data_IF_622413196274
#
_entry.id   IF_622413196274
#
_cell.length_a   1.000
_cell.length_b   1.000
_cell.length_c   1.000
_cell.angle_alpha   90.00
_cell.angle_beta   90.00
_cell.angle_gamma   90.00
#
_symmetry.space_group_name_H-M   'P 1'
#
loop_
_entity.id
_entity.type
_entity.pdbx_description
1 polymer ?
#
# COMPACT_ATOMS: atom_id res chain seq x y z
N UNK A 1 54.00 14.55 -45.76
CA UNK A 1 52.74 13.75 -44.90
C UNK A 1 53.16 13.50 -44.09
N UNK A 2 52.11 14.48 -43.12
CA UNK A 2 52.53 14.90 -41.71
C UNK A 2 51.28 15.03 -41.09
N UNK A 3 52.01 13.67 -40.02
CA UNK A 3 50.67 13.31 -39.20
C UNK A 3 50.40 14.16 -37.88
N UNK A 4 49.51 14.74 -37.72
CA UNK A 4 49.01 15.43 -36.34
C UNK A 4 48.14 14.38 -35.84
N UNK A 5 49.09 13.56 -34.51
CA UNK A 5 48.58 13.01 -33.12
C UNK A 5 47.62 14.32 -32.41
N UNK A 6 46.47 14.35 -32.27
CA UNK A 6 45.67 14.79 -31.64
C UNK A 6 45.43 14.64 -30.14
N UNK A 7 46.38 14.39 -29.14
CA UNK A 7 45.77 13.96 -28.00
C UNK A 7 45.02 14.84 -26.82
N UNK A 8 44.14 14.61 -26.71
CA UNK A 8 42.68 15.19 -26.10
C UNK A 8 42.60 14.15 -24.66
N UNK A 9 43.68 14.12 -23.75
CA UNK A 9 43.47 13.88 -22.60
C UNK A 9 42.64 14.44 -21.99
N UNK A 10 41.31 14.03 -22.02
CA UNK A 10 40.28 14.97 -21.08
C UNK A 10 39.86 14.73 -20.05
N UNK A 11 40.52 15.72 -19.12
CA UNK A 11 40.69 15.58 -17.61
C UNK A 11 39.19 16.15 -17.13
N UNK A 12 38.84 14.44 -16.95
CA UNK A 12 37.41 14.70 -16.22
C UNK A 12 37.35 14.42 -14.43
N UNK A 13 37.72 15.80 -13.76
CA UNK A 13 37.42 16.31 -12.74
C UNK A 13 36.27 15.94 -12.25
N UNK A 14 36.13 14.68 -11.35
CA UNK A 14 35.16 14.63 -10.58
C UNK A 14 34.63 15.66 -9.68
N UNK A 15 33.51 15.89 -9.75
CA UNK A 15 32.31 17.44 -9.56
C UNK A 15 31.87 16.73 -7.97
N UNK A 16 32.10 15.85 -7.56
CA UNK A 16 31.49 15.06 -6.35
C UNK A 16 32.14 15.19 -5.05
N UNK A 17 33.37 16.67 -5.08
CA UNK A 17 33.98 16.85 -3.45
C UNK A 17 33.58 17.65 -2.94
N UNK A 18 32.53 18.62 -3.29
CA UNK A 18 32.41 19.89 -2.51
C UNK A 18 30.83 20.00 -2.25
N UNK A 19 30.45 18.82 -1.66
CA UNK A 19 28.97 19.20 -0.76
C UNK A 19 29.54 18.58 0.78
N UNK A 20 30.46 19.68 1.20
CA UNK A 20 30.71 19.26 2.78
C UNK A 20 29.26 20.11 3.27
N UNK A 21 28.29 19.27 4.08
CA UNK A 21 27.69 19.65 5.12
C UNK A 21 27.63 21.04 5.67
N UNK A 22 26.86 21.96 4.79
CA UNK A 22 26.55 22.88 5.34
C UNK A 22 25.27 22.55 6.59
N UNK A 23 25.74 22.57 7.89
CA UNK A 23 24.82 22.19 8.79
C UNK A 23 23.20 23.34 8.62
N UNK A 24 22.59 23.25 7.78
CA UNK A 24 21.20 23.97 7.93
C UNK A 24 20.36 23.74 8.71
N UNK A 25 20.68 24.82 10.02
CA UNK A 25 20.07 24.90 10.91
C UNK A 25 18.01 24.35 10.08
N UNK A 26 17.69 23.02 10.95
CA UNK A 26 16.37 22.85 10.50
C UNK A 26 15.64 23.83 10.68
N UNK A 27 14.87 23.83 9.47
CA UNK A 27 13.52 24.91 9.57
C UNK A 27 12.82 24.59 10.34
N UNK A 28 11.67 25.10 10.48
CA UNK A 28 9.95 24.54 10.87
C UNK A 28 9.69 23.29 10.84
N UNK A 29 10.03 23.37 9.00
CA UNK A 29 9.34 22.04 8.40
C UNK A 29 10.14 20.77 8.51
N UNK A 30 11.43 20.89 8.38
CA UNK A 30 12.24 19.72 9.61
C UNK A 30 11.60 19.36 11.17
N UNK A 31 11.61 19.92 11.51
CA UNK A 31 10.78 19.87 13.00
C UNK A 31 9.78 18.64 13.23
N UNK A 32 8.77 19.30 11.96
CA UNK A 32 7.24 18.59 12.12
C UNK A 32 7.41 17.28 11.44
N UNK A 33 8.56 17.00 10.67
CA UNK A 33 8.81 15.75 9.66
C UNK A 33 9.61 15.00 10.51
N UNK A 34 10.22 15.16 12.00
CA UNK A 34 11.15 14.64 12.75
C UNK A 34 10.31 14.46 14.21
N UNK A 35 8.87 15.34 14.05
CA UNK A 35 7.46 14.84 15.19
C UNK A 35 6.57 13.74 14.57
N UNK A 36 6.40 13.64 13.00
CA UNK A 36 5.68 12.53 12.55
C UNK A 36 6.15 11.34 12.33
N UNK A 37 7.39 11.43 12.57
CA UNK A 37 8.35 9.73 12.10
C UNK A 37 8.52 9.34 13.61
N UNK A 38 8.34 10.19 15.31
CA UNK A 38 8.67 9.71 15.94
C UNK A 38 7.16 9.47 16.35
N UNK A 39 5.96 9.80 15.99
CA UNK A 39 4.83 9.54 16.26
C UNK A 39 4.31 8.15 15.95
N UNK A 40 4.95 7.95 14.10
CA UNK A 40 4.69 6.77 13.70
C UNK A 40 5.27 5.83 14.26
N UNK A 41 6.71 5.90 15.06
CA UNK A 41 7.50 5.15 15.58
C UNK A 41 6.83 4.61 16.73
N UNK A 42 6.19 5.42 17.51
CA UNK A 42 5.02 5.26 19.13
C UNK A 42 4.07 4.63 18.29
N UNK A 43 3.53 5.05 17.63
CA UNK A 43 2.25 4.03 17.27
C UNK A 43 2.98 2.22 16.96
N UNK A 44 3.81 2.07 15.89
CA UNK A 44 4.20 0.99 15.28
C UNK A 44 4.89 0.12 16.76
N UNK A 45 5.46 0.83 17.43
CA UNK A 45 5.49 -0.02 19.03
C UNK A 45 4.95 -0.37 20.16
N UNK A 46 3.66 0.06 19.57
CA UNK A 46 2.14 -0.52 20.10
C UNK A 46 1.77 -1.44 19.58
N UNK A 47 1.68 -1.59 18.46
CA UNK A 47 1.10 -2.49 17.54
C UNK A 47 1.60 -2.38 15.80
N UNK A 48 1.92 -3.32 15.54
CA UNK A 48 2.32 -3.50 13.89
C UNK A 48 0.69 -3.56 13.39
N UNK A 49 0.70 -2.65 11.99
CA UNK A 49 0.29 -1.60 11.00
C UNK A 49 0.12 -1.34 9.89
N UNK A 50 -1.22 -1.21 9.50
CA UNK A 50 -1.08 -1.70 7.75
C UNK A 50 -0.83 0.56 7.92
N UNK A 51 -0.65 0.87 6.64
CA UNK A 51 -0.52 2.33 5.98
C UNK A 51 -1.78 3.12 6.24
N UNK A 52 -2.52 2.19 6.07
CA UNK A 52 -4.21 2.70 6.11
C UNK A 52 -4.64 2.88 7.58
N UNK A 53 -4.37 2.05 8.73
CA UNK A 53 -4.67 1.74 10.12
C UNK A 53 -3.37 3.10 10.95
N UNK A 54 -2.44 3.49 10.25
CA UNK A 54 -1.70 4.41 10.97
C UNK A 54 -1.95 5.83 10.18
N UNK A 55 -2.22 6.05 9.12
CA UNK A 55 -3.25 7.27 8.61
C UNK A 55 -4.15 7.61 9.15
N UNK A 56 -5.24 6.88 9.47
CA UNK A 56 -6.11 6.66 10.49
C UNK A 56 -6.15 7.55 12.27
N UNK A 57 -5.10 6.32 12.35
CA UNK A 57 -4.88 6.89 13.86
C UNK A 57 -4.27 8.11 13.79
N UNK A 58 -3.37 8.46 13.35
CA UNK A 58 -2.33 9.75 13.32
C UNK A 58 -2.73 10.82 12.70
N UNK A 59 -4.45 10.82 11.84
CA UNK A 59 -4.69 11.99 10.96
C UNK A 59 -3.75 12.56 9.87
N UNK A 60 -3.19 12.16 9.66
CA UNK A 60 -2.22 11.82 8.43
C UNK A 60 -2.75 11.54 7.32
N UNK A 61 -2.49 11.94 5.97
CA UNK A 61 -2.97 11.07 4.53
C UNK A 61 -1.66 9.71 4.36
N UNK A 62 -2.32 9.06 3.71
CA UNK A 62 -1.60 7.91 3.41
C UNK A 62 -0.05 7.99 2.87
N UNK A 63 -0.34 9.14 2.02
CA UNK A 63 1.42 9.23 1.08
C UNK A 63 1.89 10.19 2.07
N UNK A 64 1.37 10.68 3.11
CA UNK A 64 2.48 11.40 3.83
C UNK A 64 3.04 9.89 4.92
N UNK A 65 2.43 9.26 5.36
CA UNK A 65 2.83 8.16 6.02
C UNK A 65 3.73 7.48 5.01
N UNK A 66 3.63 6.86 3.88
CA UNK A 66 4.71 6.03 2.86
C UNK A 66 6.02 7.15 2.84
N UNK A 67 5.66 8.30 2.76
CA UNK A 67 7.21 9.14 2.63
C UNK A 67 7.76 9.05 3.51
N UNK A 68 7.06 9.07 4.82
CA UNK A 68 7.77 9.16 6.20
C UNK A 68 8.42 8.04 7.20
N UNK A 69 7.42 6.22 6.15
CA UNK A 69 8.30 5.16 6.38
C UNK A 69 9.62 4.98 5.80
N UNK A 70 9.66 5.71 4.44
CA UNK A 70 10.72 5.45 3.08
C UNK A 70 11.71 6.48 3.51
N UNK A 71 11.57 7.56 4.47
CA UNK A 71 12.47 8.12 5.09
C UNK A 71 13.31 7.27 6.19
N UNK A 72 12.55 6.82 7.14
CA UNK A 72 12.75 6.32 7.98
C UNK A 72 13.58 4.65 7.87
N UNK A 73 13.16 4.41 6.74
CA UNK A 73 13.90 3.30 6.53
C UNK A 73 15.49 3.72 5.92
N UNK A 74 15.66 4.97 4.90
CA UNK A 74 17.05 5.37 4.76
C UNK A 74 17.55 5.68 5.49
N UNK A 75 17.36 6.38 6.95
CA UNK A 75 17.80 7.06 8.38
C UNK A 75 18.21 5.60 9.17
N UNK A 76 17.76 4.44 8.60
CA UNK A 76 18.04 3.36 9.68
C UNK A 76 17.72 3.28 10.93
N UNK A 77 16.33 3.99 11.05
CA UNK A 77 15.55 3.60 12.15
C UNK A 77 15.00 2.03 12.38
N UNK A 78 14.72 1.42 12.89
CA UNK A 78 14.77 0.04 13.30
C UNK A 78 12.82 -0.14 12.94
N UNK A 79 12.33 0.42 11.82
CA UNK A 79 10.95 0.04 10.74
C UNK A 79 11.29 -0.94 9.93
N UNK A 80 10.71 -1.75 10.05
CA UNK A 80 10.87 -2.85 8.93
C UNK A 80 9.17 -3.49 8.73
N UNK A 81 9.00 -4.30 7.41
CA UNK A 81 8.30 -5.35 7.25
C UNK A 81 7.51 -6.70 8.37
N UNK A 82 6.79 -6.43 9.25
CA UNK A 82 6.48 -7.18 9.92
C UNK A 82 5.29 -8.40 9.73
N UNK A 83 4.97 -8.20 8.52
CA UNK A 83 3.80 -9.41 7.81
C UNK A 83 3.67 -8.84 6.56
N UNK A 84 2.42 -9.37 6.05
CA UNK A 84 1.72 -9.09 5.09
C UNK A 84 0.12 -9.91 5.30
N UNK A 85 -0.88 -8.56 4.87
CA UNK A 85 -2.37 -8.72 5.00
C UNK A 85 -2.45 -9.45 3.27
N UNK A 86 -2.86 -10.53 3.26
CA UNK A 86 -3.03 -10.95 1.85
C UNK A 86 -4.59 -10.46 1.68
N UNK A 87 -4.96 -9.47 0.82
CA UNK A 87 -6.24 -9.57 0.04
C UNK A 87 -6.69 -10.35 -0.87
N UNK A 88 -7.91 -10.44 -1.27
CA UNK A 88 -8.14 -11.32 -2.74
C UNK A 88 -7.28 -10.82 -4.10
N UNK A 89 -7.14 -9.29 -4.12
CA UNK A 89 -6.60 -8.95 -5.12
C UNK A 89 -5.24 -8.12 -4.97
N UNK A 90 -4.93 -7.71 -3.84
CA UNK A 90 -3.43 -7.01 -3.39
C UNK A 90 -3.03 -7.62 -2.07
N UNK A 91 -1.91 -7.11 -1.84
CA UNK A 91 -1.16 -7.28 -0.42
C UNK A 91 -0.98 -6.15 0.10
N UNK A 92 -1.24 -5.86 1.03
CA UNK A 92 -1.02 -5.24 1.81
C UNK A 92 -0.06 -5.08 2.95
N UNK A 93 1.15 -4.73 3.21
CA UNK A 93 2.17 -4.82 3.56
C UNK A 93 2.23 -4.40 5.34
N UNK A 94 2.37 -5.00 6.16
CA UNK A 94 2.21 -4.20 7.55
C UNK A 94 3.41 -3.91 8.42
N UNK A 95 3.28 -3.05 8.74
CA UNK A 95 4.89 -2.31 9.37
C UNK A 95 4.77 -2.90 10.90
N UNK A 96 5.81 -3.21 11.47
CA UNK A 96 6.62 -2.69 12.93
C UNK A 96 7.71 -2.36 13.30
N UNK A 97 7.93 -2.16 14.71
CA UNK A 97 9.55 -1.80 14.78
C UNK A 97 10.46 -3.00 15.21
N UNK A 98 11.47 -2.75 15.23
CA UNK A 98 12.36 -3.95 15.28
C UNK A 98 13.65 -3.68 13.80
N UNK A 99 14.76 -4.50 14.11
CA UNK A 99 15.84 -4.73 14.07
C UNK A 99 15.93 -6.49 12.83
N UNK A 100 15.04 -6.93 13.22
CA UNK A 100 15.08 -8.36 12.68
C UNK A 100 14.52 -8.04 11.11
N UNK A 101 14.74 -9.14 10.44
CA UNK A 101 14.60 -9.35 9.54
C UNK A 101 13.56 -9.36 8.91
N UNK A 102 12.68 -8.62 7.38
CA UNK A 102 11.53 -8.86 6.57
C UNK A 102 11.21 -9.13 5.99
N UNK A 103 9.78 -9.46 7.24
CA UNK A 103 9.26 -11.16 6.37
C UNK A 103 8.74 -10.95 4.49
N UNK A 104 9.37 -12.05 4.16
CA UNK A 104 9.31 -12.07 2.89
C UNK A 104 8.06 -12.08 2.33
N UNK A 105 7.80 -11.30 0.91
CA UNK A 105 6.62 -11.24 0.90
C UNK A 105 5.83 -12.61 0.24
N UNK A 106 4.64 -12.71 0.37
CA UNK A 106 4.05 -14.32 0.32
C UNK A 106 3.60 -14.58 -1.28
N UNK A 107 4.45 -15.61 -1.65
CA UNK A 107 4.38 -16.35 -3.08
C UNK A 107 2.77 -15.99 -3.45
N UNK A 108 2.42 -14.86 -3.75
CA UNK A 108 0.93 -15.09 -5.08
C UNK A 108 0.91 -16.35 -5.58
N UNK A 109 -0.32 -17.29 -4.68
CA UNK A 109 -1.05 -18.52 -5.62
C UNK A 109 -1.52 -17.73 -6.76
N UNK A 110 -1.29 -18.54 -7.68
CA UNK A 110 -2.15 -17.93 -8.78
C UNK A 110 -3.61 -17.22 -8.47
N UNK A 111 -4.41 -16.28 -8.56
CA UNK A 111 -5.45 -15.91 -8.62
C UNK A 111 -6.36 -16.47 -9.26
N UNK A 112 -5.72 -17.32 -10.41
CA UNK A 112 -6.68 -18.24 -11.44
C UNK A 112 -6.97 -19.63 -10.87
N UNK A 113 -6.14 -20.17 -9.74
CA UNK A 113 -6.21 -21.36 -9.46
C UNK A 113 -7.19 -21.38 -7.87
N UNK A 114 -7.45 -19.82 -6.96
CA UNK A 114 -8.74 -19.56 -6.53
C UNK A 114 -9.37 -19.65 -7.49
N UNK A 115 -9.58 -19.08 -8.41
CA UNK A 115 -10.75 -18.69 -9.39
C UNK A 115 -10.78 -20.40 -9.33
N UNK A 116 -10.25 -20.86 -10.02
CA UNK A 116 -10.90 -22.41 -10.72
C UNK A 116 -11.38 -23.10 -9.14
N UNK A 117 -10.74 -23.16 -8.43
CA UNK A 117 -11.28 -23.93 -6.57
C UNK A 117 -12.89 -23.44 -6.58
N UNK A 118 -12.67 -21.90 -6.68
CA UNK A 118 -14.13 -21.89 -5.92
C UNK A 118 -14.99 -21.70 -7.36
N UNK A 119 -14.85 -21.83 -8.33
CA UNK A 119 -15.83 -22.48 -9.43
C UNK A 119 -16.01 -23.87 -9.35
N UNK A 120 -15.21 -24.79 -8.92
CA UNK A 120 -15.09 -25.85 -9.17
C UNK A 120 -16.00 -26.53 -7.74
N UNK A 121 -16.02 -25.87 -6.58
CA UNK A 121 -16.78 -25.86 -5.40
C UNK A 121 -17.93 -25.58 -5.40
N UNK A 122 -19.03 -24.71 -6.28
CA UNK A 122 -19.74 -23.67 -6.81
C UNK A 122 -20.22 -24.92 -7.59
N UNK A 123 -19.59 -25.41 -8.55
CA UNK A 123 -20.08 -26.08 -9.47
C UNK A 123 -20.64 -27.54 -8.88
N UNK A 124 -20.16 -27.93 -7.62
CA UNK A 124 -20.01 -29.12 -6.92
C UNK A 124 -21.52 -29.04 -6.07
N UNK A 125 -21.38 -27.90 -5.68
CA UNK A 125 -22.81 -27.11 -4.94
C UNK A 125 -24.16 -27.16 -5.58
N UNK A 126 -24.20 -26.81 -7.03
CA UNK A 126 -24.77 -26.73 -7.68
C UNK A 126 -25.51 -27.80 -7.92
N UNK A 127 -24.22 -29.31 -8.16
CA UNK A 127 -24.78 -30.64 -8.56
C UNK A 127 -25.23 -31.17 -7.39
N UNK A 128 -25.41 -30.90 -6.07
CA UNK A 128 -25.72 -31.83 -5.59
C UNK A 128 -27.26 -30.85 -4.81
N UNK A 129 -27.66 -29.57 -4.72
CA UNK A 129 -28.52 -29.15 -5.01
C UNK A 129 -29.47 -29.91 -5.37
N UNK A 130 -30.67 -30.51 -4.36
CA UNK A 130 -31.58 -31.39 -5.20
C UNK A 130 -32.30 -30.66 -6.13
N UNK A 131 -32.93 -31.20 -7.17
CA UNK A 131 -33.61 -30.95 -8.21
C UNK A 131 -35.33 -29.93 -7.78
N UNK A 132 -35.32 -29.67 -6.48
CA UNK A 132 -36.49 -28.85 -6.15
C UNK A 132 -36.03 -27.67 -6.16
N UNK A 133 -35.21 -26.94 -7.01
CA UNK A 133 -35.53 -25.46 -7.55
C UNK A 133 -36.81 -24.95 -8.58
N UNK A 134 -37.67 -24.43 -7.83
CA UNK A 134 -38.26 -23.89 -7.86
C UNK A 134 -37.67 -22.39 -8.81
N UNK A 135 -38.56 -22.59 -10.41
CA UNK A 135 -38.02 -21.34 -10.64
C UNK A 135 -37.87 -20.17 -10.05
N UNK A 136 -36.52 -19.74 -10.49
CA UNK A 136 -35.96 -18.41 -9.87
C UNK A 136 -37.07 -17.40 -9.26
N UNK A 137 -37.47 -16.82 -8.17
CA UNK A 137 -38.43 -16.26 -7.62
C UNK A 137 -37.88 -14.53 -8.53
N UNK A 138 -38.32 -14.28 -9.76
CA UNK A 138 -37.85 -13.11 -10.33
C UNK A 138 -38.60 -12.22 -9.36
N UNK A 139 -38.08 -11.92 -8.46
CA UNK A 139 -38.17 -10.86 -7.94
C UNK A 139 -39.32 -9.31 -8.76
N UNK A 140 -40.50 -9.30 -9.23
CA UNK A 140 -40.95 -8.56 -9.62
C UNK A 140 -40.73 -6.99 -9.13
N UNK A 141 -40.12 -6.35 -9.56
CA UNK A 141 -39.53 -4.84 -9.24
C UNK A 141 -41.09 -3.93 -8.94
N UNK A 142 -42.72 -4.72 -8.87
CA UNK A 142 -43.93 -3.80 -9.32
C UNK A 142 -43.83 -3.14 -8.06
N UNK A 143 -43.39 -2.92 -6.84
CA UNK A 143 -43.64 -2.34 -5.50
C UNK A 143 -42.76 -1.33 -5.15
N UNK A 144 -41.60 -1.27 -5.74
CA UNK A 144 -40.36 -0.22 -5.18
C UNK A 144 -40.63 0.82 -6.16
N UNK A 145 -41.37 0.84 -7.31
CA UNK A 145 -41.27 2.03 -8.55
C UNK A 145 -42.49 2.99 -7.72
N UNK A 146 -43.61 2.12 -7.57
CA UNK A 146 -44.98 2.90 -7.20
C UNK A 146 -44.15 3.71 -5.87
N UNK A 147 -43.53 3.20 -4.63
CA UNK A 147 -43.27 4.18 -3.70
C UNK A 147 -42.39 5.17 -3.66
N UNK A 148 -41.61 4.90 -4.90
CA UNK A 148 -40.76 6.10 -5.27
C UNK A 148 -41.44 7.19 -5.63
N UNK A 149 -42.58 7.12 -6.80
CA UNK A 149 -43.55 8.04 -7.32
C UNK A 149 -44.70 8.83 -6.63
N UNK A 150 -44.66 8.12 -5.77
CA UNK A 150 -45.23 9.00 -4.58
C UNK A 150 -44.72 9.93 -3.57
N UNK A 151 -43.52 9.75 -3.54
CA UNK A 151 -42.76 11.01 -3.28
C UNK A 151 -42.39 12.18 -3.77
N UNK A 152 -43.09 12.56 -5.30
CA UNK A 152 -42.95 13.25 -6.49
C UNK A 152 -44.20 13.74 -5.84
N UNK A 153 -45.68 13.60 -5.64
CA UNK A 153 -46.65 14.13 -5.59
C UNK A 153 -46.87 14.72 -4.24
N UNK A 154 -46.12 15.04 -3.65
CA UNK A 154 -46.11 15.61 -2.24
C UNK A 154 -45.34 16.72 -2.14
N UNK A 155 -45.04 17.53 -3.30
CA UNK A 155 -44.38 18.97 -3.48
C UNK A 155 -44.87 19.96 -4.00
#
# INVERSE_FOLDING_TARGET
MRNRGSDRKGMFLSRNETRQSQMVKPGKCSRLIHEQKDRIEAALSRCQMTVSELAFELGLSNDTIRNRINEMLVEGRGVRVAGWHVLDTTMVRIWGVGFERDEPKPVRVAVSAIRKRRKAESAHHRALAPETCTAPVRFRREGMDEWLFRIQELR
#
